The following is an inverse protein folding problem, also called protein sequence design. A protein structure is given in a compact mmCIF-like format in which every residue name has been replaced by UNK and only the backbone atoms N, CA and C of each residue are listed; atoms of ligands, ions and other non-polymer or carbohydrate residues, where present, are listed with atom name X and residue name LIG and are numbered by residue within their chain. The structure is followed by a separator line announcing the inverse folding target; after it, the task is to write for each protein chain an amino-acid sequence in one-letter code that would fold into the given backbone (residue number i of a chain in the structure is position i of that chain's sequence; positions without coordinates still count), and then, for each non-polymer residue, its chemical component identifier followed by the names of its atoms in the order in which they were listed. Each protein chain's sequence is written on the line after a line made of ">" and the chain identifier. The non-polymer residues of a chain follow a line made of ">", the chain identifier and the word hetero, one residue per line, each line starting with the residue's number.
data_IF_905624093801
#
_entry.id   IF_905624093801
#
_cell.length_a   1.000
_cell.length_b   1.000
_cell.length_c   1.000
_cell.angle_alpha   90.00
_cell.angle_beta   90.00
_cell.angle_gamma   90.00
#
_symmetry.space_group_name_H-M   'P 1'
#
loop_
_entity.id
_entity.type
_entity.pdbx_description
1 polymer ?
#
# COMPACT_ATOMS: atom_id res chain seq x y z
N UNK A 1 -2.16 -6.86 1.42
CA UNK A 1 -3.26 -5.59 0.56
C UNK A 1 -2.70 -4.25 1.15
N UNK A 2 -2.25 -3.52 0.54
CA UNK A 2 -1.84 -1.83 0.93
C UNK A 2 -3.11 -1.24 0.72
N UNK A 3 -3.04 -0.46 1.87
CA UNK A 3 -4.64 0.72 2.04
C UNK A 3 -4.12 1.69 2.78
N UNK A 4 -4.02 3.16 3.11
CA UNK A 4 -3.71 3.76 3.66
C UNK A 4 -4.95 4.71 4.84
N UNK A 5 -6.04 4.66 3.62
CA UNK A 5 -7.34 5.82 4.03
C UNK A 5 -7.28 6.65 4.24
N UNK A 6 -6.19 7.27 3.12
CA UNK A 6 -6.25 8.69 3.57
C UNK A 6 -6.86 9.60 3.20
N UNK A 7 -6.95 10.63 4.16
CA UNK A 7 -7.72 12.22 4.42
C UNK A 7 -9.03 11.12 4.90
N UNK A 8 -9.03 10.32 6.34
CA UNK A 8 -10.46 9.83 6.70
C UNK A 8 -10.35 10.24 8.23
N UNK A 9 -10.23 9.36 8.97
CA UNK A 9 -10.77 9.70 10.54
C UNK A 9 -9.38 10.63 11.34
N UNK A 10 -8.43 9.91 10.58
CA UNK A 10 -7.24 10.78 11.20
C UNK A 10 -6.36 10.90 10.68
N UNK A 11 -5.93 12.24 10.69
CA UNK A 11 -5.27 13.40 9.61
C UNK A 11 -3.79 13.68 10.06
N UNK A 12 -3.81 13.42 11.32
CA UNK A 12 -2.60 14.06 12.04
C UNK A 12 -1.17 13.74 11.82
N UNK A 13 -0.11 14.53 12.07
CA UNK A 13 1.21 14.36 11.81
C UNK A 13 1.58 13.91 13.44
N UNK A 14 1.78 12.35 13.14
CA UNK A 14 2.83 11.48 14.99
C UNK A 14 4.08 12.46 15.12
N UNK A 15 3.70 13.23 16.44
CA UNK A 15 4.95 14.14 17.05
C UNK A 15 6.24 13.14 17.20
N UNK A 16 6.05 12.03 17.42
CA UNK A 16 7.63 11.18 17.40
C UNK A 16 7.90 10.56 16.44
N UNK A 17 7.50 10.77 15.06
CA UNK A 17 7.69 10.34 14.07
C UNK A 17 8.12 11.34 12.79
N UNK A 18 7.36 12.27 13.01
CA UNK A 18 7.02 13.63 12.10
C UNK A 18 6.32 13.57 10.67
N UNK A 19 5.32 12.18 10.96
CA UNK A 19 4.94 11.43 9.19
C UNK A 19 3.41 11.56 9.91
N UNK A 20 2.67 11.84 9.08
CA UNK A 20 1.14 11.53 9.24
C UNK A 20 0.90 9.87 9.89
N UNK A 21 0.07 10.14 10.64
CA UNK A 21 -0.38 8.55 10.73
C UNK A 21 -0.94 7.64 9.93
N UNK A 22 -1.52 8.25 8.66
CA UNK A 22 -2.17 7.30 7.65
C UNK A 22 -1.01 7.28 6.48
N UNK A 23 -0.11 7.98 6.86
CA UNK A 23 1.09 7.32 5.94
C UNK A 23 1.71 5.74 5.75
N UNK A 24 0.68 5.10 5.45
CA UNK A 24 1.01 3.32 6.38
C UNK A 24 2.27 2.55 5.18
N UNK A 25 1.91 3.39 4.05
CA UNK A 25 3.67 2.86 2.89
C UNK A 25 4.97 3.00 3.85
N UNK A 26 5.06 3.91 4.73
CA UNK A 26 6.31 4.19 5.72
C UNK A 26 6.68 3.06 5.66
N UNK A 27 5.23 2.41 6.49
CA UNK A 27 5.61 1.17 7.41
C UNK A 27 5.88 -0.30 6.93
N UNK A 28 5.16 -0.07 5.61
CA UNK A 28 5.59 -1.54 4.71
C UNK A 28 7.13 -0.89 4.31
N UNK A 29 7.37 -0.08 3.94
CA UNK A 29 8.99 0.00 3.22
C UNK A 29 10.16 0.15 4.34
N UNK A 30 9.96 0.48 5.95
CA UNK A 30 10.68 0.09 6.52
C UNK A 30 10.88 -1.52 7.30
N UNK A 31 9.72 -2.54 6.69
CA UNK A 31 9.68 -3.27 7.66
C UNK A 31 10.99 -4.15 7.36
N UNK A 32 11.52 -4.79 8.52
CA UNK A 32 13.02 -6.23 7.84
C UNK A 32 12.29 -6.84 7.88
N UNK A 33 10.93 -7.25 8.35
CA UNK A 33 10.63 -8.65 8.12
C UNK A 33 10.16 -9.11 6.64
N UNK A 34 9.46 -8.39 6.07
CA UNK A 34 9.18 -8.48 4.55
C UNK A 34 10.24 -8.37 3.29
N UNK A 35 10.58 -9.46 3.03
CA UNK A 35 11.03 -9.63 1.49
C UNK A 35 10.86 -8.68 0.39
N UNK A 36 11.16 -8.21 -0.77
CA UNK A 36 10.92 -7.84 -1.98
C UNK A 36 9.70 -8.25 -2.38
N UNK A 37 9.34 -9.49 -2.84
CA UNK A 37 8.77 -10.48 -3.06
C UNK A 37 7.29 -9.95 -2.29
N UNK A 38 7.21 -9.36 -0.89
CA UNK A 38 6.16 -9.62 0.02
C UNK A 38 5.30 -8.25 0.18
N UNK A 39 6.57 -7.63 -0.34
CA UNK A 39 6.50 -5.80 -0.39
C UNK A 39 5.30 -5.71 -2.30
N UNK A 40 6.01 -6.37 -2.97
CA UNK A 40 5.19 -6.48 -4.51
C UNK A 40 4.09 -7.11 -4.42
N UNK A 41 3.99 -7.83 -3.30
CA UNK A 41 2.31 -8.64 -3.42
C UNK A 41 1.40 -8.00 -2.85
N UNK A 42 1.91 -6.81 -1.46
CA UNK A 42 1.51 -6.39 -0.80
C UNK A 42 0.77 -4.97 -1.25
N UNK A 43 1.89 -4.50 -2.40
CA UNK A 43 1.42 -3.20 -2.81
C UNK A 43 0.58 -3.56 -4.00
N UNK A 44 0.71 -4.40 -4.81
CA UNK A 44 0.13 -4.60 -6.35
C UNK A 44 -0.16 -5.78 -6.43
N UNK A 45 0.27 -7.29 -5.78
CA UNK A 45 -0.18 -8.41 -6.72
C UNK A 45 -1.28 -8.90 -5.98
N UNK A 46 -1.26 -8.72 -4.90
CA UNK A 46 -2.75 -9.45 -4.20
C UNK A 46 -4.00 -8.56 -4.74
N UNK A 47 -3.88 -7.50 -4.49
CA UNK A 47 -4.91 -6.30 -4.92
C UNK A 47 -5.14 -6.88 -6.54
N UNK A 48 -4.60 -7.11 -7.45
CA UNK A 48 -4.95 -7.26 -8.73
C UNK A 48 -5.66 -8.79 -8.45
N UNK A 49 -5.16 -10.08 -7.65
CA UNK A 49 -5.75 -11.24 -7.82
C UNK A 49 -6.89 -10.96 -7.48
N UNK A 50 -7.46 -10.00 -5.96
CA UNK A 50 -8.54 -9.81 -5.31
C UNK A 50 -9.97 -9.32 -6.44
N UNK A 51 -8.92 -8.54 -7.26
CA UNK A 51 -10.17 -7.57 -7.90
C UNK A 51 -9.76 -7.79 -9.34
N UNK A 52 -10.41 -8.70 -9.95
CA UNK A 52 -9.57 -9.28 -11.00
C UNK A 52 -10.19 -8.57 -12.22
N UNK A 53 -11.22 -7.38 -12.15
CA UNK A 53 -11.69 -6.48 -13.31
C UNK A 53 -10.33 -5.62 -13.08
N UNK A 54 -9.87 -4.85 -12.23
CA UNK A 54 -8.75 -3.65 -12.08
C UNK A 54 -7.61 -4.76 -12.43
N UNK A 55 -7.35 -6.11 -12.36
CA UNK A 55 -6.14 -6.00 -12.66
C UNK A 55 -5.97 -6.50 -14.16
N UNK A 56 -7.61 -6.96 -15.13
CA UNK A 56 -7.99 -6.93 -16.60
C UNK A 56 -7.54 -5.45 -17.43
N UNK A 57 -7.92 -4.19 -16.26
CA UNK A 57 -7.60 -3.53 -16.94
C UNK A 57 -6.27 -2.27 -17.04
N UNK A 58 -5.69 -3.02 -16.22
CA UNK A 58 -4.36 -2.79 -15.88
C UNK A 58 -3.72 -3.76 -17.25
N UNK A 59 -3.98 -4.76 -17.39
CA UNK A 59 -3.29 -5.54 -18.16
C UNK A 59 -3.31 -5.11 -20.01
N UNK A 60 -4.79 -4.08 -20.15
CA UNK A 60 -4.91 -3.88 -21.36
C UNK A 60 -4.56 -2.66 -21.88
N UNK A 61 -3.78 -1.68 -20.46
CA UNK A 61 -2.46 -0.46 -20.12
C UNK A 61 -1.47 -0.92 -21.00
N UNK A 62 -1.19 -2.21 -20.75
CA UNK A 62 0.40 -2.72 -20.87
C UNK A 62 1.45 -2.96 -19.44
N UNK A 63 0.31 -2.63 -18.49
CA UNK A 63 0.66 -2.58 -17.20
C UNK A 63 0.79 -3.72 -16.42
#
# INVERSE_FOLDING_TARGET
>A
MFASEMIGAVRGIDPTTGHYYDDTKRYIDASTILSAGDKHAIFEANTRRVFPRLDARLQAKGL
#
